data_IF_389960352339
#
_entry.id   IF_389960352339
#
_cell.length_a   1.000
_cell.length_b   1.000
_cell.length_c   1.000
_cell.angle_alpha   90.00
_cell.angle_beta   90.00
_cell.angle_gamma   90.00
#
_symmetry.space_group_name_H-M   'P 1'
#
loop_
_entity.id
_entity.type
_entity.pdbx_description
1 polymer ?
#
# COMPACT_ATOMS: atom_id res chain seq x y z
N UNK A 1 4.56 -24.78 0.69
CA UNK A 1 5.58 -24.18 1.34
C UNK A 1 4.44 -22.56 1.24
N UNK A 2 3.81 -22.03 2.46
CA UNK A 2 3.35 -21.21 3.30
C UNK A 2 3.86 -19.83 2.31
N UNK A 3 2.70 -18.84 2.23
CA UNK A 3 3.07 -17.53 1.27
C UNK A 3 2.47 -16.69 1.95
N UNK A 4 3.05 -15.41 1.75
CA UNK A 4 2.46 -14.75 2.55
C UNK A 4 2.28 -13.08 1.66
N UNK A 5 0.98 -13.04 2.18
CA UNK A 5 0.21 -12.21 1.30
C UNK A 5 0.25 -10.73 2.11
N UNK A 6 -0.12 -9.40 1.11
CA UNK A 6 0.25 -8.30 2.17
C UNK A 6 -1.01 -7.17 1.42
N UNK A 7 -1.33 -6.53 2.36
CA UNK A 7 -2.34 -5.68 2.34
C UNK A 7 -1.31 -4.36 2.33
N UNK A 8 -1.37 -3.19 1.76
CA UNK A 8 -0.84 -1.89 2.02
C UNK A 8 -1.30 -0.96 1.12
N UNK A 9 -0.93 0.08 1.39
CA UNK A 9 -1.34 1.79 1.23
C UNK A 9 -0.46 2.35 0.42
N UNK A 10 -0.39 3.51 -0.20
CA UNK A 10 0.91 3.94 -1.01
C UNK A 10 0.18 5.50 -1.33
N UNK A 11 0.58 6.86 -0.96
CA UNK A 11 0.27 7.84 -1.64
C UNK A 11 1.13 8.39 -2.16
N UNK A 12 0.74 9.63 -2.58
CA UNK A 12 1.83 10.83 -3.21
C UNK A 12 2.65 11.88 -2.58
N UNK A 13 3.27 12.78 -3.15
CA UNK A 13 4.44 13.81 -2.21
C UNK A 13 3.75 14.53 -0.87
N UNK A 14 2.53 14.50 -1.44
CA UNK A 14 1.41 15.71 -0.83
C UNK A 14 0.73 14.82 0.39
N UNK A 15 0.69 13.87 -0.05
CA UNK A 15 -0.38 12.96 0.65
C UNK A 15 -1.85 12.95 0.72
N UNK A 16 -2.25 13.44 -0.86
CA UNK A 16 -3.33 13.54 -1.21
C UNK A 16 -4.38 12.65 -1.41
N UNK A 17 -3.79 11.43 -1.99
CA UNK A 17 -4.39 10.62 -3.11
C UNK A 17 -3.75 9.02 -1.90
N UNK A 18 -4.49 8.50 -1.52
CA UNK A 18 -4.47 7.28 -0.90
C UNK A 18 -4.92 6.15 -2.07
N UNK A 19 -4.47 4.96 -2.41
CA UNK A 19 -4.11 4.22 -2.88
C UNK A 19 -4.02 2.63 -2.16
N UNK A 20 -5.23 1.54 -2.08
CA UNK A 20 -4.99 0.32 -1.22
C UNK A 20 -4.84 -0.86 -2.36
N UNK A 21 -4.11 -1.68 -2.11
CA UNK A 21 -4.07 -2.90 -2.83
C UNK A 21 -3.38 -4.14 -2.35
N UNK A 22 -3.59 -5.39 -2.67
CA UNK A 22 -3.33 -6.39 -1.96
C UNK A 22 -2.37 -7.23 -2.80
N UNK A 23 -1.08 -7.72 -2.16
CA UNK A 23 -0.65 -8.88 -3.06
C UNK A 23 0.65 -9.84 -2.55
N UNK A 24 0.97 -11.13 -3.06
CA UNK A 24 1.98 -12.04 -2.34
C UNK A 24 3.14 -11.51 -2.45
N UNK A 25 4.05 -10.33 -3.35
CA UNK A 25 5.26 -9.53 -3.11
C UNK A 25 5.28 -8.07 -3.22
N UNK A 26 5.52 -7.78 -1.86
CA UNK A 26 5.12 -6.19 -1.24
C UNK A 26 6.21 -5.59 -2.21
N UNK A 27 7.46 -6.24 -2.10
CA UNK A 27 8.69 -5.46 -2.22
C UNK A 27 8.53 -5.64 -3.96
N UNK A 28 8.38 -6.12 -4.65
CA UNK A 28 8.26 -6.06 -6.36
C UNK A 28 6.80 -4.97 -6.55
N UNK A 29 6.27 -5.05 -5.91
CA UNK A 29 5.04 -4.29 -6.26
C UNK A 29 4.91 -3.26 -5.97
N UNK A 30 5.84 -2.97 -5.28
CA UNK A 30 6.40 -0.97 -4.80
C UNK A 30 6.86 -0.60 -5.89
N UNK A 31 7.89 -1.35 -6.17
CA UNK A 31 8.82 -0.94 -7.09
C UNK A 31 8.31 -0.88 -8.44
N UNK A 32 6.96 -2.03 -8.50
CA UNK A 32 6.29 -1.26 -10.07
C UNK A 32 5.80 -0.11 -9.80
N UNK A 33 5.15 0.49 -8.80
CA UNK A 33 4.57 1.72 -9.01
C UNK A 33 5.71 2.27 -8.38
N UNK A 34 6.57 2.36 -7.72
CA UNK A 34 7.72 3.74 -7.92
C UNK A 34 7.79 3.89 -9.69
N UNK A 35 8.14 2.77 -9.97
CA UNK A 35 8.67 3.03 -11.53
C UNK A 35 7.55 3.21 -12.95
N UNK A 36 6.47 3.95 -12.47
CA UNK A 36 5.17 3.32 -13.29
C UNK A 36 5.49 2.55 -14.15
N UNK A 37 5.58 1.30 -14.23
CA UNK A 37 5.50 -0.14 -15.04
C UNK A 37 4.58 -0.33 -15.66
N UNK A 38 3.25 0.18 -15.26
CA UNK A 38 1.85 0.39 -15.80
C UNK A 38 1.29 1.82 -15.48
N UNK A 39 1.61 2.33 -16.95
CA UNK A 39 1.49 4.06 -16.90
C UNK A 39 0.03 4.32 -16.72
N UNK A 40 -0.73 3.42 -17.06
CA UNK A 40 -1.88 3.78 -17.13
C UNK A 40 -3.07 3.30 -15.74
N UNK A 41 -1.81 2.50 -14.77
CA UNK A 41 -2.48 2.44 -13.24
C UNK A 41 -2.73 3.42 -12.74
N UNK A 42 -3.95 3.78 -11.26
CA UNK A 42 -3.88 4.41 -10.47
C UNK A 42 -2.88 5.21 -9.54
N UNK A 43 -1.93 4.26 -9.46
CA UNK A 43 -0.95 4.80 -8.80
C UNK A 43 0.13 5.46 -10.05
N UNK A 44 -0.21 4.94 -11.21
CA UNK A 44 0.98 5.97 -11.73
C UNK A 44 0.46 7.80 -12.12
N UNK A 45 -0.47 7.67 -12.19
CA UNK A 45 -1.70 8.70 -12.85
C UNK A 45 -1.71 9.67 -11.51
N UNK A 46 -1.64 8.86 -10.77
CA UNK A 46 -2.16 9.90 -9.40
C UNK A 46 -0.48 9.95 -8.43
N UNK A 47 0.83 9.36 -8.81
CA UNK A 47 2.01 9.25 -8.46
C UNK A 47 2.02 9.03 -7.13
N UNK A 48 1.43 7.94 -7.24
CA UNK A 48 1.58 7.51 -5.83
C UNK A 48 2.88 6.55 -5.62
N UNK A 49 4.05 7.08 -4.76
CA UNK A 49 5.25 6.26 -5.10
C UNK A 49 5.99 6.41 -3.66
N UNK A 50 5.46 6.48 -2.55
CA UNK A 50 5.57 6.34 -0.99
C UNK A 50 5.02 5.48 -0.94
N UNK A 51 5.42 4.40 0.10
CA UNK A 51 4.81 3.61 0.90
C UNK A 51 4.16 3.72 2.10
N UNK A 52 2.79 3.78 2.46
CA UNK A 52 3.01 4.65 3.88
C UNK A 52 2.15 3.49 4.98
N UNK A 53 1.97 2.34 4.52
CA UNK A 53 1.13 1.20 5.51
C UNK A 53 1.07 -0.01 4.82
N UNK A 54 1.29 -0.87 5.74
CA UNK A 54 1.31 -2.56 5.43
C UNK A 54 1.05 -3.64 6.42
N UNK A 55 0.47 -4.40 5.85
CA UNK A 55 0.30 -5.15 7.34
C UNK A 55 0.16 -7.09 6.11
N UNK A 56 0.61 -7.77 7.04
CA UNK A 56 1.00 -9.26 6.54
C UNK A 56 0.08 -10.27 7.20
N UNK A 57 -0.61 -11.13 6.14
CA UNK A 57 -1.02 -12.43 6.72
C UNK A 57 -0.71 -13.40 5.77
N UNK A 58 -1.00 -14.97 6.39
CA UNK A 58 -0.97 -15.89 5.31
C UNK A 58 -2.19 -16.54 5.09
N UNK A 59 -2.87 -15.86 4.47
CA UNK A 59 -4.07 -16.23 4.67
C UNK A 59 -4.74 -15.29 3.56
N UNK A 60 -4.60 -15.70 2.15
CA UNK A 60 -5.08 -14.79 0.80
C UNK A 60 -6.46 -14.49 0.99
N UNK A 61 -7.21 -15.12 1.16
CA UNK A 61 -8.87 -14.55 1.51
C UNK A 61 -8.89 -13.31 2.56
N UNK A 62 -8.44 -13.76 3.65
CA UNK A 62 -8.02 -12.86 4.99
C UNK A 62 -7.57 -11.68 4.35
N UNK A 63 -6.78 -11.86 3.46
CA UNK A 63 -5.83 -10.00 2.92
C UNK A 63 -6.70 -9.84 1.86
N UNK A 64 -7.43 -10.54 1.04
CA UNK A 64 -8.40 -9.84 -0.10
C UNK A 64 -9.42 -8.92 1.16
N UNK A 65 -10.27 -9.90 1.85
CA UNK A 65 -11.25 -9.10 2.93
C UNK A 65 -10.56 -7.93 3.22
N UNK A 66 -9.75 -8.26 3.67
CA UNK A 66 -9.21 -6.74 4.53
C UNK A 66 -9.15 -5.53 3.37
N UNK A 67 -8.35 -5.66 2.38
CA UNK A 67 -8.38 -4.75 1.68
C UNK A 67 -9.38 -3.95 0.79
N UNK A 68 -10.59 -5.46 0.43
CA UNK A 68 -11.91 -4.53 0.29
C UNK A 68 -12.72 -3.51 1.86
N UNK A 69 -11.89 -4.17 3.00
CA UNK A 69 -12.79 -3.04 4.15
C UNK A 69 -12.32 -1.92 4.54
N UNK A 70 -11.07 -2.11 4.11
CA UNK A 70 -10.01 -0.67 3.66
C UNK A 70 -10.55 0.50 2.81
N UNK A 71 -10.51 -0.04 1.57
CA UNK A 71 -11.05 0.37 0.41
C UNK A 71 -12.74 0.77 0.41
N UNK A 72 -13.20 0.59 1.51
CA UNK A 72 -14.77 0.94 1.48
C UNK A 72 -14.54 1.79 2.70
N UNK A 73 -13.69 1.96 3.54
CA UNK A 73 -13.85 2.74 4.69
C UNK A 73 -13.25 4.06 4.18
N UNK A 74 -13.67 5.24 5.14
CA UNK A 74 -13.58 6.77 5.49
C UNK A 74 -12.28 7.00 5.09
N UNK A 75 -12.03 7.88 4.55
CA UNK A 75 -10.46 8.88 4.26
C UNK A 75 -10.07 8.65 5.91
N UNK A 76 -10.82 9.25 6.70
CA UNK A 76 -10.38 9.30 8.24
C UNK A 76 -10.31 7.89 9.02
N UNK A 77 -11.15 7.01 8.55
CA UNK A 77 -10.39 5.61 8.65
C UNK A 77 -9.00 4.88 8.39
N UNK A 78 -8.86 5.24 7.01
CA UNK A 78 -7.20 5.16 6.26
C UNK A 78 -6.30 6.07 7.22
N UNK A 79 -7.08 6.86 7.44
CA UNK A 79 -5.69 7.84 8.16
C UNK A 79 -5.31 7.43 9.35
N UNK A 80 -6.66 7.10 10.08
CA UNK A 80 -6.46 6.51 11.52
C UNK A 80 -5.52 5.04 11.64
N UNK A 81 -5.82 4.00 10.59
CA UNK A 81 -4.70 3.06 10.39
C UNK A 81 -3.58 3.19 10.18
N UNK A 82 -2.97 4.18 9.07
CA UNK A 82 -1.70 4.61 8.76
C UNK A 82 -1.31 4.79 9.99
N UNK A 83 -1.66 6.12 10.67
CA UNK A 83 -1.09 6.38 11.81
C UNK A 83 -0.89 5.59 12.88
N UNK A 84 -0.83 4.77 13.10
CA UNK A 84 -1.37 3.42 13.73
C UNK A 84 -0.11 2.69 14.20
N UNK A 85 0.42 3.05 12.25
CA UNK A 85 1.91 2.04 12.29
C UNK A 85 2.75 3.07 11.70
N UNK A 86 2.65 4.56 11.54
CA UNK A 86 3.48 4.99 10.61
C UNK A 86 2.98 6.42 10.91
N UNK A 87 2.88 7.19 12.32
CA UNK A 87 2.44 8.20 12.82
C UNK A 87 3.14 9.46 11.61
N UNK A 88 4.45 9.46 10.95
CA UNK A 88 4.90 10.86 10.05
C UNK A 88 4.81 10.45 9.15
N UNK A 89 3.73 9.50 8.69
CA UNK A 89 3.74 9.26 7.11
C UNK A 89 5.42 8.76 6.10
N UNK A 90 5.95 8.22 6.93
CA UNK A 90 7.74 7.94 6.54
C UNK A 90 6.99 6.83 4.67
N UNK A 91 7.85 7.00 4.21
CA UNK A 91 8.12 6.13 2.56
C UNK A 91 8.75 4.39 3.18
N UNK A 92 8.28 3.80 3.78
CA UNK A 92 8.41 2.00 4.48
C UNK A 92 9.24 1.42 3.95
N UNK A 93 9.34 1.91 2.20
CA UNK A 93 10.26 1.52 1.49
C UNK A 93 11.21 1.59 1.33
N UNK A 94 12.07 2.83 1.61
CA UNK A 94 12.92 3.40 1.44
C UNK A 94 14.22 2.49 2.00
N UNK A 95 13.89 2.21 3.14
CA UNK A 95 14.83 0.76 3.42
C UNK A 95 15.17 -0.36 2.95
N UNK A 96 14.46 -0.49 1.50
CA UNK A 96 15.05 -1.42 0.73
C UNK A 96 15.65 -0.95 -0.65
N UNK A 97 16.07 -0.09 -0.72
CA UNK A 97 17.00 0.31 -1.75
C UNK A 97 15.97 0.76 -2.82
N UNK A 98 15.07 1.11 -3.31
CA UNK A 98 13.74 0.75 -4.76
C UNK A 98 13.66 2.11 -4.56
#
# INVERSE_FOLDING_TARGET
MEKDYYVYMMTNTHNTVIYTGVTSDLVGRVWQHKNKEDPNSFTSKYNCNRLIYYAETNDSLAAIEEEKRIKSGSRANKIKLIESMNPNWDDLSKKWGI
#
